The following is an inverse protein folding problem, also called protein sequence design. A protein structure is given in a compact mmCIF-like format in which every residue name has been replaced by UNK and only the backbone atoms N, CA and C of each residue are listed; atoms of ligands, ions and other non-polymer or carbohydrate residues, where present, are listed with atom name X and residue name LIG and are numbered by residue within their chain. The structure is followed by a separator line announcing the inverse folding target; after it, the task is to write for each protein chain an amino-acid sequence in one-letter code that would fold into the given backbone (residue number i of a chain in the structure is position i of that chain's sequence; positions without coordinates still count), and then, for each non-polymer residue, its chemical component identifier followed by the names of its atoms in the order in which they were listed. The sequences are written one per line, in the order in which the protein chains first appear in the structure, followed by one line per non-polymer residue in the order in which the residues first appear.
data_IF_764528643682
#
_entry.id   IF_764528643682
#
_cell.length_a   1.000
_cell.length_b   1.000
_cell.length_c   1.000
_cell.angle_alpha   90.00
_cell.angle_beta   90.00
_cell.angle_gamma   90.00
#
_symmetry.space_group_name_H-M   'P 1'
#
loop_
_entity.id
_entity.type
_entity.pdbx_description
1 polymer ?
#
# COMPACT_ATOMS: atom_id res chain seq x y z
N UNK A 1 61.45 -15.40 -25.57
CA UNK A 1 60.51 -15.76 -24.60
C UNK A 1 59.49 -14.69 -24.75
N UNK A 2 58.14 -14.75 -25.03
CA UNK A 2 57.44 -14.06 -24.13
C UNK A 2 56.22 -14.88 -23.71
N UNK A 3 55.81 -14.25 -22.51
CA UNK A 3 54.90 -15.09 -21.83
C UNK A 3 53.39 -14.22 -22.25
N UNK A 4 53.03 -14.60 -22.64
CA UNK A 4 51.21 -14.54 -22.53
C UNK A 4 50.50 -14.44 -21.46
N UNK A 5 49.69 -13.85 -20.42
CA UNK A 5 49.21 -13.29 -19.62
C UNK A 5 47.60 -13.82 -19.85
N UNK A 6 47.22 -14.86 -19.94
CA UNK A 6 45.24 -15.16 -20.00
C UNK A 6 44.89 -14.25 -18.67
N UNK A 7 44.26 -13.34 -18.91
CA UNK A 7 43.01 -12.90 -17.86
C UNK A 7 42.06 -13.65 -17.65
N UNK A 8 41.50 -14.44 -17.22
CA UNK A 8 40.44 -15.09 -16.75
C UNK A 8 39.04 -14.51 -16.75
N UNK A 9 38.21 -13.52 -17.26
CA UNK A 9 37.17 -12.76 -16.27
C UNK A 9 36.57 -13.87 -15.85
N UNK A 10 36.24 -13.92 -14.58
CA UNK A 10 35.13 -14.65 -13.84
C UNK A 10 33.93 -13.57 -13.61
N UNK A 11 32.86 -13.84 -15.16
CA UNK A 11 31.77 -13.56 -14.45
C UNK A 11 30.88 -13.73 -14.00
N UNK A 12 30.30 -13.24 -12.77
CA UNK A 12 29.40 -13.53 -11.46
C UNK A 12 28.24 -12.89 -12.29
N UNK A 13 27.80 -14.43 -12.58
CA UNK A 13 26.29 -14.17 -12.90
C UNK A 13 25.74 -14.20 -12.27
N UNK A 14 24.86 -12.80 -11.42
CA UNK A 14 24.08 -12.70 -10.74
C UNK A 14 22.56 -13.21 -10.48
N UNK A 15 22.65 -14.76 -10.21
CA UNK A 15 21.18 -15.81 -10.35
C UNK A 15 20.61 -14.34 -9.41
N UNK A 16 19.52 -13.89 -10.26
CA UNK A 16 17.92 -13.12 -9.19
C UNK A 16 17.55 -14.50 -8.97
N UNK A 17 16.84 -14.59 -7.56
CA UNK A 17 15.85 -15.26 -7.05
C UNK A 17 14.72 -15.81 -7.89
N UNK A 18 14.70 -16.72 -8.75
CA UNK A 18 13.58 -16.87 -9.66
C UNK A 18 12.39 -17.17 -8.58
N UNK A 19 11.44 -16.16 -8.50
CA UNK A 19 10.06 -16.50 -7.70
C UNK A 19 9.61 -17.85 -7.78
N UNK A 20 10.11 -18.49 -7.20
CA UNK A 20 9.70 -20.13 -7.29
C UNK A 20 7.95 -19.99 -6.41
N UNK A 21 7.19 -20.59 -7.60
CA UNK A 21 6.00 -20.57 -6.82
C UNK A 21 6.43 -21.51 -5.44
N UNK A 22 5.79 -20.68 -4.29
CA UNK A 22 5.64 -21.44 -3.15
C UNK A 22 4.75 -23.05 -3.17
N UNK A 23 5.05 -23.82 -3.18
CA UNK A 23 4.27 -25.03 -3.53
C UNK A 23 3.89 -25.07 -2.23
N UNK A 24 2.29 -25.06 -1.34
CA UNK A 24 1.87 -25.80 -0.41
C UNK A 24 2.21 -26.92 -0.08
N UNK A 25 2.75 -27.12 1.44
CA UNK A 25 2.83 -28.05 2.21
C UNK A 25 1.93 -29.13 2.08
N UNK A 26 2.26 -30.49 2.09
CA UNK A 26 1.50 -31.67 1.86
C UNK A 26 0.94 -31.85 3.04
N UNK A 27 -0.73 -31.77 3.25
CA UNK A 27 -1.58 -31.93 4.41
C UNK A 27 -2.30 -30.75 4.92
N UNK A 28 -1.77 -29.54 3.98
CA UNK A 28 -2.29 -28.20 4.60
C UNK A 28 -3.22 -27.66 3.25
N UNK A 29 -4.35 -27.27 4.13
CA UNK A 29 -5.55 -26.87 3.25
C UNK A 29 -5.97 -25.02 3.54
N UNK A 30 -6.31 -24.73 2.78
CA UNK A 30 -6.85 -23.07 2.80
C UNK A 30 -8.27 -23.22 2.71
N UNK A 31 -8.14 -22.66 4.30
CA UNK A 31 -9.94 -22.84 4.79
C UNK A 31 -10.64 -21.50 4.42
N UNK A 32 -9.75 -20.26 4.58
CA UNK A 32 -9.85 -18.66 4.71
C UNK A 32 -9.31 -17.78 4.01
N UNK A 33 -9.51 -16.70 3.36
CA UNK A 33 -8.87 -15.52 2.42
C UNK A 33 -9.57 -14.36 3.09
N UNK A 34 -8.85 -13.41 3.78
CA UNK A 34 -9.48 -11.98 3.84
C UNK A 34 -8.30 -11.30 3.12
N UNK A 35 -8.51 -10.19 1.87
CA UNK A 35 -7.66 -9.53 0.83
C UNK A 35 -8.13 -7.94 1.64
N UNK A 36 -6.64 -7.70 2.25
CA UNK A 36 -7.06 -5.98 2.67
C UNK A 36 -5.97 -5.23 1.33
N UNK A 37 -6.78 -4.64 0.22
CA UNK A 37 -6.50 -3.48 -0.78
C UNK A 37 -6.00 -2.56 -1.23
N UNK A 38 -5.15 -1.78 -1.13
CA UNK A 38 -4.67 -0.27 -1.53
C UNK A 38 -5.71 -0.38 -3.18
N UNK A 39 -6.42 0.62 -3.24
CA UNK A 39 -6.70 0.99 -4.61
C UNK A 39 -5.68 0.85 -5.67
N UNK A 40 -6.24 1.02 -6.87
CA UNK A 40 -5.32 0.99 -8.00
C UNK A 40 -5.25 2.35 -8.86
N UNK A 41 -3.71 2.00 -9.59
CA UNK A 41 -3.71 3.60 -10.27
C UNK A 41 -4.64 4.86 -10.52
N UNK A 42 -4.14 6.18 -10.10
CA UNK A 42 -5.37 6.90 -10.07
C UNK A 42 -4.70 8.28 -10.36
N UNK A 43 -5.50 9.23 -10.99
CA UNK A 43 -4.73 10.51 -11.36
C UNK A 43 -4.11 11.27 -9.95
N UNK A 44 -3.22 12.06 -10.21
CA UNK A 44 -3.33 13.09 -8.56
C UNK A 44 -4.29 13.79 -7.80
N UNK A 45 -4.48 14.01 -7.10
CA UNK A 45 -6.13 14.87 -6.30
C UNK A 45 -5.21 15.89 -6.62
N UNK A 46 -4.44 16.53 -7.34
CA UNK A 46 -4.32 17.58 -7.72
C UNK A 46 -5.42 18.77 -8.26
N UNK A 47 -5.93 19.71 -7.93
CA UNK A 47 -6.68 21.09 -8.18
C UNK A 47 -5.99 21.94 -8.57
N UNK A 48 -6.43 23.13 -9.53
CA UNK A 48 -5.77 24.14 -9.65
C UNK A 48 -5.73 25.00 -8.00
N UNK A 49 -4.56 25.76 -7.97
CA UNK A 49 -4.71 26.60 -6.33
C UNK A 49 -4.01 24.77 -5.35
N UNK A 50 -4.01 23.89 -5.78
CA UNK A 50 -3.49 22.82 -5.11
C UNK A 50 -2.21 22.99 -4.25
N UNK A 51 -1.57 22.11 -4.16
CA UNK A 51 -0.03 21.87 -3.17
C UNK A 51 1.21 21.54 -4.18
N UNK A 52 0.34 21.19 -5.64
CA UNK A 52 0.85 20.65 -6.89
C UNK A 52 1.38 21.84 -7.59
N UNK A 53 0.19 22.73 -7.84
CA UNK A 53 0.14 24.23 -8.37
C UNK A 53 0.85 25.45 -7.56
N UNK A 54 1.42 25.05 -6.27
CA UNK A 54 2.02 25.85 -5.74
C UNK A 54 3.38 26.04 -5.54
N UNK A 55 3.70 24.55 -5.92
CA UNK A 55 5.11 24.04 -5.43
C UNK A 55 5.92 24.36 -6.50
N UNK A 56 5.52 24.61 -7.54
CA UNK A 56 5.92 25.01 -8.98
C UNK A 56 5.97 24.98 -10.24
N UNK A 57 6.55 26.55 -11.14
CA UNK A 57 5.90 26.93 -11.46
C UNK A 57 6.40 26.22 -12.90
N UNK A 58 6.49 24.91 -13.24
CA UNK A 58 6.64 23.99 -14.55
C UNK A 58 5.10 23.76 -14.50
N UNK A 59 5.08 23.51 -16.09
CA UNK A 59 3.32 22.71 -15.95
C UNK A 59 3.67 20.92 -16.03
N UNK A 60 2.27 21.14 -15.27
CA UNK A 60 2.01 19.57 -15.22
C UNK A 60 1.81 18.98 -15.99
N UNK A 61 1.88 17.46 -16.43
CA UNK A 61 1.12 16.74 -17.66
C UNK A 61 -0.20 16.58 -16.90
N UNK A 62 -1.00 16.59 -18.21
CA UNK A 62 -2.45 16.61 -18.39
C UNK A 62 -2.74 14.83 -18.28
N UNK A 63 -3.43 14.15 -17.42
CA UNK A 63 -4.42 13.50 -17.21
C UNK A 63 -5.58 13.08 -18.14
N UNK A 64 -5.90 11.72 -18.23
CA UNK A 64 -7.39 11.26 -19.32
C UNK A 64 -8.02 11.20 -18.40
N UNK A 65 -8.00 11.35 -16.93
CA UNK A 65 -9.32 11.51 -16.14
C UNK A 65 -8.99 12.15 -14.99
N UNK A 66 -10.65 12.76 -14.30
CA UNK A 66 -10.20 13.60 -13.10
C UNK A 66 -9.37 13.54 -12.17
N UNK A 67 -8.68 14.01 -11.18
CA UNK A 67 -8.12 14.16 -10.08
C UNK A 67 -8.85 12.86 -8.78
N UNK A 68 -7.89 11.61 -8.56
CA UNK A 68 -8.83 10.78 -7.77
C UNK A 68 -9.06 9.88 -8.48
N UNK A 69 -9.30 9.73 -9.68
CA UNK A 69 -10.34 8.60 -10.52
C UNK A 69 -9.05 7.51 -10.92
N UNK A 70 -9.58 6.32 -11.11
CA UNK A 70 -9.00 5.35 -11.40
C UNK A 70 -8.63 5.51 -13.08
N UNK A 71 -7.51 5.14 -13.54
CA UNK A 71 -7.13 4.93 -14.63
C UNK A 71 -7.34 3.91 -15.18
N UNK A 72 -7.14 3.78 -16.81
CA UNK A 72 -7.06 2.33 -17.95
C UNK A 72 -6.26 1.82 -17.00
N UNK A 73 -5.00 2.38 -17.22
CA UNK A 73 -3.88 1.42 -16.60
C UNK A 73 -4.36 0.96 -15.06
N UNK A 74 -4.64 2.00 -14.11
CA UNK A 74 -4.76 1.12 -12.97
C UNK A 74 -5.91 -0.01 -12.87
N UNK A 75 -6.69 0.12 -13.57
CA UNK A 75 -8.09 -0.86 -13.79
C UNK A 75 -7.14 -2.58 -14.47
N UNK A 76 -6.27 -2.61 -15.86
CA UNK A 76 -5.41 -3.06 -16.01
C UNK A 76 -4.65 -3.87 -15.12
N UNK A 77 -4.10 -3.36 -14.00
CA UNK A 77 -3.51 -3.68 -13.30
C UNK A 77 -4.27 -4.84 -12.02
N UNK A 78 -5.38 -4.28 -12.12
CA UNK A 78 -6.35 -5.26 -11.07
C UNK A 78 -6.80 -6.29 -12.12
N UNK A 79 -7.09 -6.26 -13.15
CA UNK A 79 -7.34 -7.29 -14.06
C UNK A 79 -5.87 -8.39 -13.61
N UNK A 80 -4.85 -8.40 -13.83
CA UNK A 80 -3.84 -8.54 -13.81
C UNK A 80 -4.07 -9.61 -11.93
N UNK A 81 -3.88 -8.53 -11.31
CA UNK A 81 -4.19 -9.08 -9.89
C UNK A 81 -5.15 -10.03 -9.65
N UNK A 82 -6.55 -10.25 -10.30
CA UNK A 82 -7.81 -10.72 -10.34
C UNK A 82 -7.07 -12.70 -10.73
N UNK A 83 -6.67 -12.21 -12.08
CA UNK A 83 -6.32 -13.27 -12.45
C UNK A 83 -5.43 -14.64 -11.94
N UNK A 84 -4.20 -13.57 -11.38
CA UNK A 84 -3.69 -14.62 -10.44
C UNK A 84 -4.13 -15.19 -9.22
N UNK A 85 -5.13 -13.77 -8.94
CA UNK A 85 -5.84 -14.36 -7.46
C UNK A 85 -6.32 -15.63 -7.49
N UNK A 86 -7.08 -15.57 -9.00
CA UNK A 86 -8.08 -16.84 -9.00
C UNK A 86 -7.52 -17.82 -9.43
N UNK A 87 -6.47 -17.85 -10.26
CA UNK A 87 -5.72 -18.98 -10.41
C UNK A 87 -5.07 -19.86 -9.00
N UNK A 88 -4.48 -18.82 -8.45
CA UNK A 88 -4.37 -19.15 -7.09
C UNK A 88 -5.49 -19.91 -5.45
N UNK A 89 -5.93 -19.07 -5.80
CA UNK A 89 -7.59 -19.33 -4.85
C UNK A 89 -8.23 -20.68 -5.59
N UNK A 90 -8.18 -20.84 -6.55
CA UNK A 90 -8.83 -22.44 -7.39
C UNK A 90 -7.89 -23.65 -6.90
N UNK A 91 -6.63 -23.17 -7.41
CA UNK A 91 -6.04 -24.23 -7.13
C UNK A 91 -5.59 -24.50 -5.33
N UNK A 92 -5.92 -24.06 -4.96
CA UNK A 92 -5.97 -23.82 -3.44
C UNK A 92 -7.27 -24.28 -2.60
N UNK A 93 -8.35 -24.56 -3.67
CA UNK A 93 -9.99 -24.90 -3.55
C UNK A 93 -10.39 -24.67 -2.67
N UNK A 94 -10.67 -22.86 -1.93
CA UNK A 94 -11.01 -21.90 -1.40
C UNK A 94 -11.85 -21.48 -2.07
N UNK A 95 -11.73 -21.26 -3.13
CA UNK A 95 -12.56 -20.82 -4.23
C UNK A 95 -13.00 -21.48 -5.67
N UNK A 96 -14.09 -21.76 -6.01
CA UNK A 96 -14.83 -22.24 -7.10
C UNK A 96 -14.97 -21.27 -8.22
N UNK A 97 -15.03 -21.22 -9.00
CA UNK A 97 -15.23 -20.25 -10.24
C UNK A 97 -16.07 -21.03 -11.53
N UNK A 98 -16.68 -21.81 -11.12
CA UNK A 98 -17.49 -22.68 -12.27
C UNK A 98 -19.12 -22.25 -11.94
N UNK A 99 -19.53 -21.83 -10.95
CA UNK A 99 -20.46 -20.87 -10.29
C UNK A 99 -20.30 -19.93 -10.22
N UNK A 100 -20.87 -18.48 -10.11
CA UNK A 100 -21.20 -17.42 -9.59
C UNK A 100 -21.39 -17.54 -8.04
N UNK A 101 -20.30 -16.64 -7.08
CA UNK A 101 -20.39 -17.15 -6.01
C UNK A 101 -21.08 -16.34 -5.47
N UNK A 102 -22.00 -17.01 -4.05
CA UNK A 102 -22.84 -17.07 -3.03
C UNK A 102 -22.00 -15.87 -1.79
N UNK A 103 -22.53 -14.78 -1.31
CA UNK A 103 -22.22 -14.02 -0.03
C UNK A 103 -21.26 -14.48 0.56
N UNK A 104 -21.43 -16.00 1.01
CA UNK A 104 -20.89 -16.67 1.17
C UNK A 104 -19.39 -17.14 1.40
N UNK A 105 -19.47 -17.23 -0.18
CA UNK A 105 -18.17 -17.93 -0.61
C UNK A 105 -17.37 -16.73 -1.16
N UNK A 106 -17.98 -15.47 -1.65
CA UNK A 106 -16.98 -14.23 -2.04
C UNK A 106 -17.91 -13.17 -1.47
N UNK A 107 -17.36 -11.93 -0.71
CA UNK A 107 -17.70 -10.47 -0.37
C UNK A 107 -17.07 -9.65 -0.19
N UNK A 108 -17.44 -8.52 -1.14
CA UNK A 108 -16.76 -7.82 -1.16
C UNK A 108 -17.31 -6.41 -0.64
N UNK A 109 -15.96 -5.47 0.30
CA UNK A 109 -16.06 -4.31 0.62
C UNK A 109 -15.25 -3.26 0.03
N UNK A 110 -15.72 -2.09 -0.52
CA UNK A 110 -14.98 -0.77 -1.41
C UNK A 110 -15.40 0.10 -0.10
N UNK A 111 -14.26 0.90 0.46
CA UNK A 111 -14.74 2.53 0.32
C UNK A 111 -15.22 3.01 -0.74
N UNK A 112 -16.48 3.67 -0.06
CA UNK A 112 -17.28 5.19 -0.81
C UNK A 112 -16.73 5.73 -1.80
N UNK A 113 -15.38 5.25 -2.20
CA UNK A 113 -14.43 6.67 -3.22
C UNK A 113 -14.67 6.20 -4.68
N UNK A 114 -15.01 6.59 -5.48
CA UNK A 114 -14.73 5.81 -6.86
C UNK A 114 -13.90 5.04 -7.16
N UNK A 115 -12.30 5.28 -7.04
CA UNK A 115 -11.16 4.30 -7.45
C UNK A 115 -10.95 3.34 -6.41
N UNK A 116 -11.61 3.31 -5.29
CA UNK A 116 -11.92 1.79 -4.86
C UNK A 116 -12.58 0.95 -4.80
N UNK A 117 -13.87 1.89 -5.22
CA UNK A 117 -15.30 1.06 -5.90
C UNK A 117 -14.50 -0.15 -7.36
N UNK A 118 -13.90 1.11 -8.54
CA UNK A 118 -13.70 0.77 -9.35
C UNK A 118 -12.79 -0.53 -9.07
N UNK A 119 -11.95 -0.10 -8.14
CA UNK A 119 -11.02 -1.11 -8.26
C UNK A 119 -10.83 -2.14 -7.82
N UNK A 120 -12.28 -2.68 -6.75
CA UNK A 120 -13.70 -3.90 -6.74
C UNK A 120 -13.67 -4.26 -7.61
N UNK A 121 -14.56 -3.76 -8.72
CA UNK A 121 -15.02 -3.81 -9.83
C UNK A 121 -14.52 -4.26 -10.74
N UNK A 122 -13.04 -4.05 -11.61
CA UNK A 122 -12.40 -4.38 -12.05
C UNK A 122 -11.74 -5.78 -11.72
N UNK A 123 -11.43 -6.14 -10.41
CA UNK A 123 -10.97 -7.23 -9.65
C UNK A 123 -12.07 -8.48 -10.02
N UNK A 124 -13.16 -7.75 -9.55
CA UNK A 124 -14.22 -8.67 -9.14
C UNK A 124 -14.51 -9.36 -10.79
N UNK A 125 -15.14 -8.67 -11.52
CA UNK A 125 -15.31 -9.16 -12.98
C UNK A 125 -14.48 -9.49 -13.66
N UNK A 126 -13.00 -9.75 -13.34
CA UNK A 126 -11.96 -10.48 -13.82
C UNK A 126 -11.92 -11.51 -13.19
N UNK A 127 -12.09 -11.81 -11.64
CA UNK A 127 -12.19 -12.55 -10.88
C UNK A 127 -13.69 -14.09 -11.61
N UNK A 128 -14.75 -13.46 -11.64
CA UNK A 128 -16.11 -14.09 -12.18
C UNK A 128 -16.56 -13.70 -13.14
N UNK A 129 -15.82 -14.38 -14.16
CA UNK A 129 -16.41 -13.83 -15.89
C UNK A 129 -17.63 -13.90 -15.93
N UNK A 130 -19.17 -12.76 -16.23
CA UNK A 130 -20.30 -12.95 -16.53
C UNK A 130 -21.25 -13.46 -14.89
N UNK A 131 -20.52 -13.03 -13.81
CA UNK A 131 -21.48 -13.25 -12.63
C UNK A 131 -21.53 -11.23 -11.88
N UNK A 132 -22.49 -11.34 -11.72
CA UNK A 132 -22.66 -10.03 -11.22
C UNK A 132 -22.43 -10.36 -9.49
N UNK A 133 -21.35 -9.94 -9.11
CA UNK A 133 -20.74 -9.81 -7.48
C UNK A 133 -21.16 -8.36 -6.64
N UNK A 134 -21.94 -8.28 -6.27
CA UNK A 134 -22.25 -6.89 -5.74
C UNK A 134 -20.90 -6.73 -4.72
N UNK A 135 -20.57 -4.77 -5.01
CA UNK A 135 -19.65 -4.47 -4.04
C UNK A 135 -20.91 -3.97 -2.55
N UNK A 136 -20.24 -3.96 -1.63
CA UNK A 136 -20.53 -3.47 -0.45
C UNK A 136 -20.06 -2.16 -0.13
N UNK A 137 -20.79 -1.18 0.21
CA UNK A 137 -20.06 -0.29 1.02
C UNK A 137 -21.70 0.63 1.54
N UNK A 138 -21.06 0.99 2.84
CA UNK A 138 -21.97 1.46 3.61
C UNK A 138 -22.26 3.59 3.58
N UNK A 139 -21.87 3.96 2.97
CA UNK A 139 -21.62 5.25 2.71
C UNK A 139 -22.58 6.01 1.39
N UNK A 140 -22.98 6.92 0.95
CA UNK A 140 -23.19 7.08 -0.69
C UNK A 140 -21.47 7.50 -1.47
N UNK A 141 -21.40 7.23 -2.38
CA UNK A 141 -20.22 7.48 -3.22
C UNK A 141 -19.65 8.59 -3.28
N UNK A 142 -18.42 8.85 -3.08
CA UNK A 142 -18.14 10.16 -2.26
C UNK A 142 -17.68 10.40 -1.37
N UNK A 143 -18.49 9.78 -0.49
CA UNK A 143 -18.11 9.94 0.86
C UNK A 143 -17.11 9.04 1.49
N UNK A 144 -16.58 8.89 2.92
CA UNK A 144 -15.73 7.83 3.42
C UNK A 144 -16.39 6.76 3.96
N UNK A 145 -16.40 5.91 3.64
CA UNK A 145 -16.96 4.95 4.22
C UNK A 145 -16.03 4.58 6.39
N UNK A 146 -16.96 4.28 7.36
CA UNK A 146 -16.15 4.46 8.30
C UNK A 146 -15.52 3.41 8.63
N UNK A 147 -15.65 2.04 7.97
CA UNK A 147 -14.19 1.26 7.83
C UNK A 147 -12.92 1.31 7.55
N UNK A 148 -13.16 1.98 6.25
CA UNK A 148 -12.01 2.72 5.83
C UNK A 148 -11.19 4.26 6.16
N UNK A 149 -12.12 4.60 7.09
CA UNK A 149 -11.77 6.34 7.33
C UNK A 149 -10.87 6.24 8.60
N UNK A 150 -9.69 6.64 8.22
CA UNK A 150 -8.37 6.30 9.39
C UNK A 150 -8.44 7.90 10.03
N UNK A 151 -9.49 7.59 10.84
CA UNK A 151 -10.05 8.98 11.47
C UNK A 151 -9.75 8.52 13.42
N UNK A 152 -9.22 9.30 14.04
CA UNK A 152 -9.07 9.63 15.78
C UNK A 152 -10.76 9.12 15.96
N UNK A 153 -10.77 7.96 16.71
CA UNK A 153 -11.74 7.74 17.52
C UNK A 153 -11.61 8.29 18.81
N UNK A 154 -10.64 8.50 19.66
CA UNK A 154 -10.52 9.01 21.38
C UNK A 154 -10.68 10.38 21.46
N UNK A 155 -11.76 10.74 21.71
CA UNK A 155 -12.04 11.91 22.40
C UNK A 155 -11.45 12.87 23.96
N UNK A 156 -10.19 12.82 23.61
CA UNK A 156 -9.68 13.55 24.93
C UNK A 156 -8.10 13.65 24.72
N UNK A 157 -8.28 15.16 25.17
CA UNK A 157 -6.95 16.09 25.09
C UNK A 157 -5.54 15.49 25.39
N UNK A 158 -5.43 14.25 26.22
CA UNK A 158 -4.18 13.54 26.58
C UNK A 158 -3.84 12.60 25.69
N UNK A 159 -4.93 11.92 25.14
CA UNK A 159 -4.31 10.94 23.59
C UNK A 159 -3.99 11.60 22.86
N UNK A 160 -4.25 13.30 22.53
CA UNK A 160 -4.26 14.13 21.61
C UNK A 160 -2.78 14.81 21.59
N UNK A 161 -2.37 15.19 23.10
CA UNK A 161 -0.94 15.52 23.15
C UNK A 161 -0.10 14.59 22.84
N UNK A 162 -0.29 13.38 23.32
CA UNK A 162 0.92 11.96 23.46
C UNK A 162 0.78 11.84 21.97
N UNK A 163 -0.53 11.80 20.95
CA UNK A 163 -0.45 11.44 19.71
C UNK A 163 0.09 12.27 19.10
N UNK A 164 0.51 13.71 19.06
CA UNK A 164 1.06 14.96 18.60
C UNK A 164 2.72 14.74 19.34
N UNK A 165 2.74 14.48 20.14
CA UNK A 165 4.24 14.30 20.50
C UNK A 165 5.27 13.47 20.15
N UNK A 166 4.13 11.99 20.41
CA UNK A 166 4.98 10.50 19.38
C UNK A 166 4.97 11.07 17.87
N UNK A 167 4.31 11.54 16.65
CA UNK A 167 4.39 12.13 15.24
C UNK A 167 5.87 12.94 15.39
N UNK A 168 5.90 14.05 16.14
CA UNK A 168 6.92 14.86 16.19
C UNK A 168 7.91 14.26 16.67
N UNK A 169 8.29 13.74 17.56
CA UNK A 169 9.52 12.34 17.86
C UNK A 169 9.91 11.28 16.93
N UNK A 170 8.23 10.97 15.94
CA UNK A 170 8.99 10.30 15.05
C UNK A 170 9.59 11.14 13.53
N UNK A 171 8.72 12.18 13.31
CA UNK A 171 10.03 13.24 12.32
C UNK A 171 11.27 13.80 12.77
N UNK A 172 11.36 13.70 13.74
CA UNK A 172 12.63 14.21 14.34
C UNK A 172 13.66 13.24 14.23
N UNK A 173 13.34 12.01 14.11
CA UNK A 173 14.58 10.67 14.08
C UNK A 173 14.43 10.46 12.20
N UNK A 174 14.23 11.12 11.46
CA UNK A 174 14.40 11.20 10.05
C UNK A 174 15.09 12.15 9.72
N UNK A 175 16.26 11.95 8.93
CA UNK A 175 16.74 12.91 8.44
C UNK A 175 16.43 12.65 6.38
N UNK A 176 15.50 13.82 6.29
CA UNK A 176 14.89 14.37 4.82
C UNK A 176 16.20 15.26 4.10
N UNK A 177 16.91 15.67 4.44
CA UNK A 177 17.47 17.21 4.26
C UNK A 177 17.97 16.61 2.57
N UNK A 178 18.42 15.92 2.50
CA UNK A 178 19.28 15.19 1.00
C UNK A 178 17.92 15.27 0.37
N UNK A 179 16.82 14.06 0.81
CA UNK A 179 15.57 14.38 -0.24
C UNK A 179 14.51 15.33 -0.41
N UNK A 180 14.78 16.46 0.37
CA UNK A 180 14.25 17.60 0.08
C UNK A 180 14.66 18.45 -0.59
N UNK A 181 16.44 18.55 -0.32
CA UNK A 181 17.41 19.15 -1.88
C UNK A 181 17.00 19.15 -3.28
N UNK A 182 16.80 17.16 -3.41
CA UNK A 182 16.65 17.01 -5.07
C UNK A 182 15.25 17.14 -5.30
N UNK A 183 14.23 17.32 -4.50
CA UNK A 183 12.66 17.35 -4.64
C UNK A 183 12.85 18.78 -5.13
N UNK A 184 13.38 20.27 -4.01
CA UNK A 184 13.17 21.59 -4.61
C UNK A 184 14.36 21.50 -6.05
N UNK A 185 15.23 20.91 -6.42
CA UNK A 185 15.65 21.30 -7.60
C UNK A 185 14.92 20.58 -8.95
N UNK A 186 14.46 19.45 -8.32
CA UNK A 186 13.28 18.95 -9.35
C UNK A 186 12.29 19.50 -9.79
N UNK A 187 11.60 20.31 -8.81
CA UNK A 187 10.63 21.34 -9.23
C UNK A 187 10.74 22.81 -9.31
N UNK A 188 12.31 23.09 -9.03
CA UNK A 188 12.48 24.46 -9.24
C UNK A 188 11.81 25.30 -8.38
N UNK A 189 11.78 24.66 -6.98
CA UNK A 189 11.26 25.20 -6.01
C UNK A 189 11.18 26.90 -5.39
N UNK A 190 12.23 27.17 -5.95
CA UNK A 190 12.78 29.06 -5.50
C UNK A 190 12.11 29.60 -6.68
N UNK A 191 11.58 29.28 -7.58
CA UNK A 191 11.13 29.87 -8.62
C UNK A 191 9.40 29.87 -8.66
N UNK A 192 8.87 29.07 -7.93
CA UNK A 192 7.71 28.68 -7.34
C UNK A 192 6.32 30.04 -7.02
N UNK A 193 4.87 29.37 -7.31
CA UNK A 193 4.44 30.53 -7.05
C UNK A 193 4.49 30.82 -5.28
N UNK A 194 4.28 29.83 -4.75
CA UNK A 194 4.56 29.03 -2.87
C UNK A 194 5.55 30.14 -2.45
N UNK A 195 6.85 30.43 -2.66
CA UNK A 195 8.39 31.11 -2.86
C UNK A 195 8.32 32.85 -3.26
N UNK A 196 7.34 33.03 -4.85
CA UNK A 196 7.17 34.01 -4.71
C UNK A 196 6.47 35.17 -4.11
N UNK A 197 5.23 34.12 -3.07
CA UNK A 197 4.34 34.80 -2.58
C UNK A 197 5.11 35.37 -0.85
N UNK A 198 6.16 34.56 -1.07
CA UNK A 198 6.89 35.20 0.33
C UNK A 198 8.07 36.24 0.17
N UNK A 199 7.81 37.70 0.40
CA UNK A 199 8.71 38.23 0.02
C UNK A 199 10.38 38.28 0.89
N UNK A 200 11.71 37.99 0.53
CA UNK A 200 12.48 38.58 1.10
C UNK A 200 13.32 37.82 1.95
N UNK A 201 13.26 36.66 1.70
CA UNK A 201 13.92 35.38 2.14
C UNK A 201 14.75 34.03 1.28
N UNK A 202 15.52 33.04 0.70
CA UNK A 202 15.51 32.67 0.34
C UNK A 202 14.66 31.47 0.53
N UNK A 203 13.70 30.76 -0.03
CA UNK A 203 12.66 29.91 -0.02
C UNK A 203 13.29 28.92 -0.92
N UNK A 204 12.99 27.98 0.77
CA UNK A 204 13.53 26.20 0.66
C UNK A 204 12.08 25.51 1.43
N UNK A 205 11.76 24.41 1.01
CA UNK A 205 10.91 23.58 1.62
C UNK A 205 11.32 23.26 3.46
N UNK A 206 12.76 23.45 3.17
CA UNK A 206 13.08 22.80 4.75
C UNK A 206 13.26 24.24 5.66
N UNK A 207 13.10 25.09 5.39
CA UNK A 207 13.05 26.24 6.35
C UNK A 207 11.90 26.31 6.91
N UNK A 208 10.78 25.17 7.05
CA UNK A 208 9.48 25.47 7.09
C UNK A 208 9.50 23.87 8.29
N UNK A 209 8.43 24.52 9.52
CA UNK A 209 8.45 23.04 10.04
C UNK A 209 7.18 22.90 9.54
N UNK A 210 7.19 20.82 9.94
CA UNK A 210 6.05 20.59 9.88
C UNK A 210 5.30 20.56 11.61
N UNK A 211 4.29 20.53 11.25
CA UNK A 211 3.06 20.64 12.30
C UNK A 211 2.06 19.50 12.38
N UNK A 212 1.68 19.30 13.08
CA UNK A 212 0.84 17.54 13.73
C UNK A 212 0.10 17.79 14.07
N UNK A 213 -1.26 17.55 13.86
CA UNK A 213 -2.53 17.49 14.42
C UNK A 213 -2.99 15.76 13.89
N UNK A 214 -3.84 15.44 15.53
CA UNK A 214 -4.45 14.33 16.01
C UNK A 214 -5.97 14.65 16.50
N UNK A 215 -6.71 15.35 15.74
CA UNK A 215 -8.46 16.32 16.29
C UNK A 215 -9.29 14.87 16.06
N UNK A 216 -10.54 14.76 17.15
CA UNK A 216 -10.93 13.89 17.26
C UNK A 216 -11.97 13.60 15.69
N UNK A 217 -12.44 12.66 15.63
CA UNK A 217 -13.15 12.55 13.95
C UNK A 217 -12.39 12.82 12.84
N UNK A 218 -11.36 13.17 12.83
CA UNK A 218 -10.34 13.66 11.89
C UNK A 218 -9.11 12.71 11.17
N UNK A 219 -8.53 12.59 10.23
CA UNK A 219 -7.98 11.58 9.58
C UNK A 219 -6.33 12.60 11.05
N UNK A 220 -5.38 11.66 10.89
CA UNK A 220 -4.00 12.09 11.81
C UNK A 220 -3.73 13.15 10.23
N UNK A 221 -3.21 14.31 10.95
CA UNK A 221 -2.45 15.34 9.65
C UNK A 221 -1.13 16.12 9.82
N UNK A 222 -0.52 16.38 8.79
CA UNK A 222 0.40 17.60 9.06
C UNK A 222 0.58 18.77 8.23
N UNK A 223 0.54 19.82 8.26
CA UNK A 223 1.03 20.93 7.44
C UNK A 223 2.16 21.51 7.30
N UNK A 224 2.81 21.80 6.23
CA UNK A 224 4.29 21.98 6.25
C UNK A 224 4.72 21.37 5.29
N UNK A 225 6.10 20.89 4.97
CA UNK A 225 7.33 20.96 4.29
C UNK A 225 7.23 18.99 3.53
N UNK A 226 6.39 18.61 4.94
CA UNK A 226 6.17 16.97 4.72
C UNK A 226 5.33 16.86 3.72
N UNK A 227 4.09 17.92 4.03
CA UNK A 227 2.56 17.47 3.06
C UNK A 227 3.24 17.68 1.82
N UNK A 228 3.61 19.13 1.06
CA UNK A 228 4.26 19.65 0.26
C UNK A 228 5.00 18.63 -0.34
N UNK A 229 5.87 18.04 0.42
CA UNK A 229 6.52 16.58 -0.69
C UNK A 229 5.79 15.82 -0.55
N UNK A 230 5.12 15.01 0.16
CA UNK A 230 4.64 13.94 -0.02
C UNK A 230 3.48 14.04 -1.84
N UNK A 231 2.65 15.07 -1.96
CA UNK A 231 1.80 15.18 -2.92
C UNK A 231 2.64 15.39 -4.07
N UNK A 232 3.85 16.21 -3.61
CA UNK A 232 4.86 15.86 -5.77
C UNK A 232 5.17 14.42 -5.33
N UNK A 233 5.78 13.99 -4.65
CA UNK A 233 6.16 12.81 -4.96
C UNK A 233 5.20 11.82 -5.46
N UNK A 234 4.18 11.63 -4.22
CA UNK A 234 2.75 10.88 -4.78
C UNK A 234 2.36 11.43 -6.60
N UNK A 235 2.48 12.19 -6.86
CA UNK A 235 2.34 12.84 -8.07
C UNK A 235 3.56 11.99 -9.24
N UNK A 236 4.52 12.41 -9.15
CA UNK A 236 5.76 11.88 -9.77
C UNK A 236 5.74 9.75 -9.64
N UNK A 237 5.17 9.42 -8.73
CA UNK A 237 5.25 7.92 -8.73
C UNK A 237 3.70 6.97 -9.76
N UNK A 238 2.99 8.41 -9.37
CA UNK A 238 1.50 7.77 -10.28
C UNK A 238 2.18 8.02 -11.83
N UNK A 239 2.77 9.16 -12.14
CA UNK A 239 3.16 9.50 -13.69
C UNK A 239 4.50 8.09 -14.12
N UNK A 240 4.56 7.90 -13.24
CA UNK A 240 5.63 6.92 -13.70
C UNK A 240 5.14 4.96 -13.79
N UNK A 241 4.16 5.34 -12.86
CA UNK A 241 3.03 4.05 -12.94
C UNK A 241 2.35 3.96 -14.34
N UNK A 242 1.65 5.10 -14.34
CA UNK A 242 0.99 5.27 -15.88
C UNK A 242 2.04 4.88 -17.12
N UNK A 243 2.87 5.36 -17.31
CA UNK A 243 3.90 5.31 -18.07
C UNK A 243 4.28 6.44 -18.66
N UNK A 244 3.87 7.57 -18.26
CA UNK A 244 4.31 8.96 -18.52
C UNK A 244 5.60 8.95 -19.17
N UNK A 245 6.08 9.31 -20.61
CA UNK A 245 7.39 9.70 -21.09
C UNK A 245 8.44 10.21 -20.06
N UNK A 246 9.60 8.91 -19.67
CA UNK A 246 10.18 9.74 -18.97
C UNK A 246 10.57 10.84 -18.77
N UNK A 247 10.97 11.78 -19.72
CA UNK A 247 11.19 13.37 -19.59
C UNK A 247 10.05 14.00 -19.42
N UNK A 248 8.98 13.59 -19.34
CA UNK A 248 7.84 13.97 -18.28
C UNK A 248 7.46 13.91 -16.42
N UNK A 249 7.96 12.53 -16.35
CA UNK A 249 7.87 11.76 -15.16
C UNK A 249 8.88 13.22 -14.13
N UNK A 250 8.28 13.53 -13.45
CA UNK A 250 8.97 14.80 -12.26
C UNK A 250 9.68 15.65 -13.27
N UNK A 251 9.31 15.97 -14.48
CA UNK A 251 9.89 16.91 -15.53
C UNK A 251 11.32 16.23 -15.74
N UNK A 252 11.53 15.35 -15.64
CA UNK A 252 12.65 14.66 -16.55
C UNK A 252 13.75 14.45 -15.72
N UNK A 253 13.90 15.11 -14.29
CA UNK A 253 14.46 15.23 -13.22
C UNK A 253 15.30 13.73 -12.34
N UNK A 254 14.09 12.82 -12.44
CA UNK A 254 14.78 11.16 -12.01
C UNK A 254 15.65 10.84 -12.84
N UNK A 255 16.83 10.52 -12.50
CA UNK A 255 17.79 9.67 -13.87
C UNK A 255 18.04 8.94 -12.80
N UNK A 256 17.90 8.01 -11.87
CA UNK A 256 18.49 6.59 -10.97
C UNK A 256 17.42 6.40 -10.21
N UNK A 257 17.61 4.97 -9.70
CA UNK A 257 16.96 4.48 -8.55
C UNK A 257 17.46 5.07 -7.20
N UNK A 258 18.55 5.80 -6.97
CA UNK A 258 19.20 5.66 -5.84
C UNK A 258 18.67 7.70 -5.30
N UNK A 259 17.65 7.88 -6.90
CA UNK A 259 17.10 9.37 -6.47
C UNK A 259 15.28 9.20 -6.22
N UNK A 260 15.43 8.40 -7.16
CA UNK A 260 13.53 7.09 -6.64
C UNK A 260 13.83 7.13 -4.85
N UNK A 261 14.57 6.40 -4.46
CA UNK A 261 14.52 5.95 -2.59
C UNK A 261 14.90 7.52 -2.31
N UNK A 262 15.49 8.71 -2.82
CA UNK A 262 15.50 9.75 -2.26
C UNK A 262 14.11 10.28 -1.77
N UNK A 263 13.21 10.60 -2.94
CA UNK A 263 12.46 11.01 -2.78
C UNK A 263 11.17 9.79 -2.58
N UNK A 264 10.83 8.83 -2.50
CA UNK A 264 9.94 8.06 -2.01
C UNK A 264 10.13 7.93 -0.33
N UNK A 265 11.85 8.22 0.17
CA UNK A 265 11.77 8.59 1.75
C UNK A 265 10.91 9.65 2.34
N UNK A 266 10.57 10.54 1.61
CA UNK A 266 9.44 11.72 2.21
C UNK A 266 7.69 11.06 2.13
N UNK A 267 7.61 10.24 1.07
CA UNK A 267 6.44 10.13 0.86
C UNK A 267 6.09 8.62 2.19
N UNK A 268 7.11 7.86 2.15
CA UNK A 268 7.12 6.68 2.94
C UNK A 268 7.66 7.47 4.66
N UNK A 269 8.09 8.70 4.93
CA UNK A 269 8.12 9.18 5.94
C UNK A 269 7.09 10.31 6.28
N UNK A 270 5.81 10.68 5.72
CA UNK A 270 4.70 11.25 5.49
C UNK A 270 4.08 10.17 6.31
N UNK A 271 3.62 8.96 5.61
CA UNK A 271 2.63 7.52 5.53
C UNK A 271 3.04 7.27 7.10
N UNK A 272 4.41 6.74 7.59
CA UNK A 272 4.80 5.85 8.16
C UNK A 272 4.70 7.31 10.17
N UNK A 273 4.67 8.50 9.88
CA UNK A 273 4.75 9.32 11.05
C UNK A 273 3.22 9.30 11.20
N UNK A 274 2.47 9.65 9.57
CA UNK A 274 0.83 9.74 10.63
C UNK A 274 0.15 8.39 10.68
N UNK A 275 0.77 7.32 10.07
CA UNK A 275 -0.30 6.03 10.30
C UNK A 275 0.09 4.70 10.50
N UNK A 276 1.50 4.87 10.84
CA UNK A 276 2.22 3.54 11.87
C UNK A 276 3.07 4.39 12.97
N UNK A 277 3.08 5.27 13.90
CA UNK A 277 3.19 5.62 15.18
C UNK A 277 2.29 5.60 15.70
N UNK A 278 2.47 4.20 16.73
CA UNK A 278 2.25 2.94 17.32
C UNK A 278 0.79 4.11 18.32
N UNK A 279 0.90 4.49 18.99
CA UNK A 279 0.16 5.44 19.55
C UNK A 279 -1.68 5.85 18.78
N UNK A 280 -1.12 6.05 17.47
CA UNK A 280 -2.01 6.80 16.34
C UNK A 280 -2.70 5.70 15.43
N UNK A 281 -1.65 4.20 15.51
CA UNK A 281 -1.67 3.36 14.57
C UNK A 281 -2.70 2.38 15.12
N UNK A 282 -3.18 2.25 16.09
CA UNK A 282 -4.23 1.49 17.18
C UNK A 282 -5.35 2.35 16.96
N UNK A 283 -5.62 3.78 17.09
CA UNK A 283 -6.11 4.25 17.10
C UNK A 283 -7.11 3.94 15.75
N UNK A 284 -6.59 4.55 14.56
CA UNK A 284 -6.84 4.40 13.36
C UNK A 284 -7.53 3.39 12.89
N UNK A 285 -6.94 2.39 12.75
CA UNK A 285 -6.86 0.95 12.39
C UNK A 285 -8.06 0.45 13.04
N UNK A 286 -8.76 0.13 14.45
CA UNK A 286 -9.45 0.04 14.92
C UNK A 286 -10.79 -0.68 14.44
N UNK A 287 -11.81 0.04 13.19
CA UNK A 287 -12.57 -0.37 12.69
C UNK A 287 -12.26 -1.41 12.15
N UNK A 288 -10.93 -1.46 11.25
CA UNK A 288 -10.55 -2.53 10.22
C UNK A 288 -10.14 -3.46 11.29
N UNK A 289 -9.36 -3.96 12.41
CA UNK A 289 -9.04 -4.67 13.41
C UNK A 289 -10.39 -5.57 14.10
N UNK A 290 -11.17 -4.75 14.09
CA UNK A 290 -12.33 -5.52 15.08
C UNK A 290 -13.10 -6.28 14.27
N UNK A 291 -13.03 -5.87 12.59
CA UNK A 291 -13.68 -6.49 11.44
C UNK A 291 -12.85 -7.10 11.11
N UNK A 292 -11.85 -7.36 11.27
CA UNK A 292 -10.71 -8.73 10.63
C UNK A 292 -10.92 -9.88 11.78
N UNK A 293 -10.94 -9.33 13.31
CA UNK A 293 -10.90 -10.02 14.07
C UNK A 293 -12.26 -10.98 14.25
N UNK A 294 -13.49 -10.37 13.94
CA UNK A 294 -14.41 -10.87 14.13
C UNK A 294 -14.56 -12.08 12.73
N UNK A 295 -13.94 -12.03 11.62
CA UNK A 295 -13.70 -12.28 10.45
C UNK A 295 -12.75 -13.68 10.91
N UNK A 296 -11.51 -13.52 11.54
CA UNK A 296 -10.95 -14.95 11.73
C UNK A 296 -10.64 -15.54 12.86
N UNK A 297 -10.78 -14.80 13.73
CA UNK A 297 -10.42 -15.44 15.27
C UNK A 297 -12.27 -15.54 15.89
N UNK A 298 -12.76 -14.18 16.22
CA UNK A 298 -14.20 -14.82 16.79
C UNK A 298 -15.32 -15.33 16.15
N UNK A 299 -15.43 -15.17 14.92
CA UNK A 299 -16.35 -15.94 14.40
C UNK A 299 -16.23 -16.60 12.57
N UNK A 300 -14.75 -17.62 12.74
CA UNK A 300 -14.51 -17.84 10.76
C UNK A 300 -15.39 -18.58 10.54
N UNK A 301 -16.34 -19.61 11.73
CA UNK A 301 -17.48 -20.75 10.87
C UNK A 301 -18.21 -19.49 9.91
N UNK A 302 -18.88 -18.12 10.04
CA UNK A 302 -20.03 -17.56 10.20
C UNK A 302 -19.38 -16.65 8.70
N UNK A 303 -18.07 -16.55 8.65
CA UNK A 303 -17.57 -15.48 7.91
C UNK A 303 -17.30 -16.07 6.31
N UNK A 304 -17.37 -15.33 5.17
CA UNK A 304 -17.17 -15.91 3.69
C UNK A 304 -15.74 -16.80 3.81
N UNK A 305 -15.91 -17.52 2.85
CA UNK A 305 -14.29 -18.06 2.47
C UNK A 305 -13.37 -17.19 1.97
N UNK A 306 -13.68 -16.38 0.96
CA UNK A 306 -13.24 -15.08 0.90
C UNK A 306 -13.54 -13.62 1.28
N UNK A 307 -13.06 -12.89 1.67
CA UNK A 307 -12.97 -11.46 2.09
C UNK A 307 -12.54 -10.53 1.30
N UNK A 308 -13.19 -9.80 0.07
CA UNK A 308 -12.12 -8.66 -0.26
C UNK A 308 -12.41 -7.25 0.37
N UNK A 309 -11.56 -6.47 0.95
CA UNK A 309 -11.78 -5.03 0.96
C UNK A 309 -10.92 -4.16 0.55
N UNK A 310 -11.04 -3.21 -0.04
CA UNK A 310 -10.79 -2.27 -0.89
C UNK A 310 -10.51 -0.73 -0.38
N UNK A 311 -9.54 -0.73 0.13
CA UNK A 311 -9.40 1.36 1.04
C UNK A 311 -7.92 1.71 0.56
N UNK A 312 -6.99 2.47 1.46
CA UNK A 312 -6.33 3.02 0.80
C UNK A 312 -4.95 2.72 1.68
N UNK A 313 -3.67 3.58 1.33
CA UNK A 313 -2.16 2.72 2.22
C UNK A 313 -2.22 3.39 3.27
N UNK A 314 -3.22 4.16 4.07
CA UNK A 314 -3.06 4.21 5.00
C UNK A 314 -3.68 3.18 6.10
N UNK A 315 -4.83 2.42 5.89
CA UNK A 315 -5.58 1.67 5.94
C UNK A 315 -4.39 0.29 6.51
N UNK A 316 -3.73 -0.13 5.58
CA UNK A 316 -2.93 -1.08 5.45
C UNK A 316 -1.58 -0.71 5.89
N UNK A 317 -1.21 0.41 6.16
CA UNK A 317 -0.02 1.21 6.77
C UNK A 317 -0.45 1.20 8.71
N UNK A 318 -1.41 1.63 8.72
CA UNK A 318 -1.94 1.63 10.19
C UNK A 318 -2.17 0.54 10.12
N UNK A 319 -3.05 -0.76 9.84
CA UNK A 319 -3.35 -2.01 10.27
C UNK A 319 -2.16 -2.87 10.45
N UNK A 320 -0.94 -3.01 9.73
CA UNK A 320 0.70 -3.58 9.93
C UNK A 320 0.89 -2.78 10.72
N UNK A 321 1.01 -2.00 11.11
CA UNK A 321 1.70 -1.17 12.48
C UNK A 321 0.84 -1.39 13.64
N UNK A 322 -0.20 -1.34 13.61
CA UNK A 322 -1.36 -1.85 14.91
C UNK A 322 -1.08 -3.10 15.34
N UNK A 323 -0.77 -4.10 14.46
CA UNK A 323 -0.17 -5.63 14.67
C UNK A 323 1.18 -6.36 14.97
N UNK A 324 1.92 -5.12 15.06
CA UNK A 324 3.51 -4.97 15.37
C UNK A 324 4.00 -5.98 14.36
N UNK A 325 3.85 -5.43 12.91
CA UNK A 325 4.72 -5.88 11.85
C UNK A 325 5.93 -6.12 11.51
N UNK A 326 6.97 -6.73 11.81
CA UNK A 326 8.78 -6.44 11.85
C UNK A 326 8.24 -5.86 10.43
N UNK A 327 9.74 -5.13 10.53
CA UNK A 327 10.12 -4.40 9.48
C UNK A 327 9.77 -5.33 7.86
N UNK A 328 9.82 -4.46 7.44
CA UNK A 328 9.67 -5.11 5.53
C UNK A 328 10.10 -4.30 4.48
N UNK A 329 10.63 -5.17 3.75
CA UNK A 329 10.97 -3.86 2.25
C UNK A 329 10.52 -5.02 0.72
N UNK A 330 9.94 -4.51 0.49
CA UNK A 330 9.37 -5.27 -0.79
C UNK A 330 10.44 -5.18 -1.77
N UNK A 331 10.58 -6.40 -2.44
CA UNK A 331 12.03 -6.25 -3.63
C UNK A 331 11.28 -5.57 -4.88
N UNK A 332 12.40 -5.07 -5.12
CA UNK A 332 11.34 -4.39 -6.49
C UNK A 332 10.68 -3.02 -6.54
N UNK A 333 10.29 -2.38 -5.52
CA UNK A 333 9.16 -1.39 -5.19
C UNK A 333 10.14 0.12 -4.41
N UNK A 334 9.35 1.23 -5.05
CA UNK A 334 9.74 2.56 -4.79
C UNK A 334 8.73 2.42 -2.77
N UNK A 335 7.69 2.05 -2.77
CA UNK A 335 6.48 2.26 -1.24
C UNK A 335 6.55 1.07 -1.49
N UNK A 336 6.66 1.59 0.18
CA UNK A 336 6.41 0.61 1.60
C UNK A 336 4.78 0.08 1.56
N UNK A 337 3.67 0.56 0.91
CA UNK A 337 2.79 0.19 0.54
C UNK A 337 1.83 0.45 -0.74
N UNK A 338 2.90 -0.03 -2.01
CA UNK A 338 2.35 0.19 -3.38
C UNK A 338 0.78 0.37 -3.65
N UNK A 339 0.62 1.09 -4.19
CA UNK A 339 -0.45 1.16 -5.17
C UNK A 339 -0.68 -0.12 -5.61
N UNK A 340 -2.25 -0.87 -5.63
CA UNK A 340 -2.86 -2.10 -6.01
C UNK A 340 -2.65 -2.84 -5.13
N UNK A 341 -1.56 -3.01 -4.25
CA UNK A 341 -0.92 -4.16 -3.05
C UNK A 341 -2.16 -4.62 -2.25
N UNK A 342 -1.56 -5.75 -1.79
CA UNK A 342 -2.53 -6.34 -0.82
C UNK A 342 -2.20 -7.31 -0.17
N UNK A 343 -2.46 -6.75 0.93
CA UNK A 343 -2.00 -7.86 2.12
C UNK A 343 -3.03 -9.08 2.64
N UNK A 344 -2.82 -10.35 2.57
CA UNK A 344 -3.13 -11.31 2.61
C UNK A 344 -3.46 -11.91 3.81
N UNK A 345 -4.29 -11.97 4.49
CA UNK A 345 -4.51 -12.92 5.84
C UNK A 345 -4.76 -14.07 5.15
N UNK A 346 -4.43 -15.72 5.17
CA UNK A 346 -4.58 -16.84 5.07
C UNK A 346 -4.51 -17.68 5.83
N UNK A 347 -6.10 -18.20 6.03
CA UNK A 347 -6.26 -18.98 7.49
C UNK A 347 -6.15 -20.58 6.78
N UNK A 348 -5.03 -21.47 7.30
CA UNK A 348 -5.00 -22.78 6.96
C UNK A 348 -4.88 -23.69 7.85
N UNK A 349 -5.26 -24.92 7.64
CA UNK A 349 -5.27 -26.24 8.40
C UNK A 349 -4.38 -27.19 8.52
N UNK A 350 -3.69 -27.72 9.22
CA UNK A 350 -3.09 -28.23 8.54
C UNK A 350 -3.44 -30.05 9.28
N UNK A 351 -3.25 -31.23 8.18
CA UNK A 351 -4.22 -32.27 8.56
C UNK A 351 -3.45 -32.88 9.83
N UNK A 352 -2.10 -33.09 9.34
CA UNK A 352 -1.05 -33.77 10.22
C UNK A 352 -1.03 -33.84 11.64
N UNK A 353 -1.10 -32.60 12.22
CA UNK A 353 -1.35 -32.18 13.21
C UNK A 353 -2.30 -31.87 13.52
N UNK A 354 -3.51 -31.71 13.05
CA UNK A 354 -4.82 -31.14 13.51
C UNK A 354 -4.90 -29.62 14.04
N UNK A 355 -3.72 -29.22 13.72
CA UNK A 355 -3.94 -27.59 13.98
C UNK A 355 -4.52 -26.05 12.84
N UNK A 356 -4.93 -25.16 13.15
CA UNK A 356 -4.93 -23.99 12.39
C UNK A 356 -3.91 -23.10 12.35
N UNK A 357 -3.46 -22.51 11.80
CA UNK A 357 -2.11 -21.99 10.87
C UNK A 357 -2.71 -20.30 9.91
N UNK A 358 -1.84 -19.15 10.64
CA UNK A 358 -1.91 -18.09 10.03
C UNK A 358 -0.85 -18.23 9.24
N UNK A 359 -1.07 -17.14 7.55
CA UNK A 359 -0.02 -16.51 7.18
C UNK A 359 -0.38 -15.53 6.33
N UNK A 360 0.61 -14.47 6.52
CA UNK A 360 0.06 -13.08 6.09
C UNK A 360 1.27 -12.92 4.52
N UNK A 361 0.82 -12.63 4.21
CA UNK A 361 1.54 -12.44 2.41
C UNK A 361 1.18 -10.71 1.82
N UNK A 362 2.38 -9.92 1.72
CA UNK A 362 2.11 -8.63 0.61
C UNK A 362 2.02 -9.50 -0.39
N UNK A 363 1.35 -9.29 -1.51
CA UNK A 363 0.98 -9.58 -2.90
C UNK A 363 1.15 -7.54 -3.40
N UNK A 364 1.95 -7.91 -4.36
CA UNK A 364 2.41 -6.42 -5.17
C UNK A 364 3.22 -6.71 -6.62
N UNK A 365 2.96 -6.04 -7.47
CA UNK A 365 3.42 -5.85 -8.68
C UNK A 365 5.27 -4.75 -8.08
N UNK A 366 6.20 -5.26 -9.11
CA UNK A 366 6.94 -4.08 -8.70
C UNK A 366 7.35 -3.39 -9.31
N UNK A 367 7.64 -2.14 -9.30
CA UNK A 367 7.40 -0.75 -10.06
C UNK A 367 7.63 -0.75 -11.58
N UNK A 368 8.64 -1.67 -11.70
CA UNK A 368 9.05 -2.08 -13.42
C UNK A 368 7.65 -2.60 -14.11
N UNK A 369 7.05 -3.55 -13.38
CA UNK A 369 5.92 -4.52 -13.71
C UNK A 369 5.10 -3.32 -13.50
N UNK A 370 4.84 -2.16 -12.64
CA UNK A 370 3.29 -1.64 -12.47
C UNK A 370 3.87 -0.67 -14.09
N UNK A 371 4.88 0.02 -14.29
CA UNK A 371 5.54 0.89 -15.41
C UNK A 371 4.87 0.49 -16.72
N UNK A 372 5.09 -1.07 -16.87
CA UNK A 372 4.90 -2.06 -18.30
C UNK A 372 4.58 -2.40 -18.36
N UNK A 373 3.25 -2.43 -17.17
CA UNK A 373 1.48 -3.46 -17.26
C UNK A 373 1.33 -3.53 -18.67
N UNK A 374 1.13 -2.58 -19.55
CA UNK A 374 0.33 -2.99 -21.29
C UNK A 374 1.27 -3.75 -21.97
N UNK A 375 2.41 -4.46 -21.23
CA UNK A 375 3.69 -5.15 -22.24
C UNK A 375 3.49 -6.94 -21.30
N UNK A 376 2.83 -6.63 -20.17
CA UNK A 376 2.78 -8.16 -19.24
C UNK A 376 1.61 -9.02 -20.23
N UNK A 377 2.10 -10.44 -19.64
CA UNK A 377 0.83 -11.23 -20.16
C UNK A 377 0.42 -11.92 -18.44
N UNK A 378 -0.98 -12.75 -19.04
CA UNK A 378 -1.61 -13.07 -17.75
C UNK A 378 -0.71 -14.37 -17.02
N UNK A 379 0.40 -14.27 -17.46
CA UNK A 379 1.56 -15.28 -16.88
C UNK A 379 2.97 -14.49 -15.78
N UNK A 380 2.29 -13.19 -15.74
CA UNK A 380 3.52 -12.53 -14.90
C UNK A 380 3.17 -12.70 -13.85
N UNK A 381 4.01 -13.12 -12.86
CA UNK A 381 3.96 -12.97 -11.50
C UNK A 381 3.67 -12.04 -10.59
N UNK A 382 2.70 -11.95 -9.75
CA UNK A 382 2.36 -11.40 -8.51
C UNK A 382 3.38 -11.90 -8.03
N UNK A 383 3.97 -10.38 -7.43
CA UNK A 383 5.35 -10.69 -6.36
C UNK A 383 4.61 -11.14 -4.66
N UNK A 384 5.13 -11.93 -3.82
CA UNK A 384 4.65 -11.89 -2.64
C UNK A 384 5.87 -11.75 -1.52
N UNK A 385 5.24 -11.42 -0.53
CA UNK A 385 6.36 -11.42 0.39
C UNK A 385 5.62 -11.64 1.91
N UNK A 386 6.37 -12.53 2.70
CA UNK A 386 5.90 -13.24 3.97
C UNK A 386 5.99 -12.02 5.13
N UNK A 387 4.81 -11.47 5.77
CA UNK A 387 4.83 -10.55 6.48
C UNK A 387 5.10 -11.12 7.93
N UNK A 388 5.97 -10.99 8.85
CA UNK A 388 5.62 -11.55 10.29
C UNK A 388 5.48 -10.34 11.45
N UNK A 389 4.66 -11.36 12.17
CA UNK A 389 4.14 -10.54 13.27
C UNK A 389 5.08 -10.31 14.27
N UNK A 390 5.21 -9.72 15.24
CA UNK A 390 6.26 -9.54 16.35
C UNK A 390 5.57 -10.60 17.46
N UNK A 391 4.31 -10.84 17.60
CA UNK A 391 3.69 -12.00 18.45
C UNK A 391 3.51 -13.31 17.64
N UNK A 392 3.80 -13.47 16.70
CA UNK A 392 3.36 -14.17 15.71
C UNK A 392 4.52 -14.79 14.53
N UNK A 393 5.44 -15.33 15.40
CA UNK A 393 6.81 -15.53 14.68
C UNK A 393 6.35 -16.64 13.61
N UNK A 394 7.10 -16.51 12.46
CA UNK A 394 6.41 -17.80 11.41
C UNK A 394 7.56 -19.18 11.54
N UNK A 395 7.56 -20.36 10.89
CA UNK A 395 8.32 -21.09 10.43
C UNK A 395 8.52 -21.01 9.07
N UNK A 396 9.25 -21.76 8.66
CA UNK A 396 10.25 -21.50 7.23
C UNK A 396 9.40 -21.14 6.00
N UNK A 397 7.69 -22.20 5.82
CA UNK A 397 6.66 -22.33 5.56
C UNK A 397 6.46 -20.44 5.18
N UNK A 398 6.31 -19.37 6.35
CA UNK A 398 5.50 -18.26 6.74
C UNK A 398 4.35 -18.67 7.67
N UNK A 399 4.16 -20.10 8.28
CA UNK A 399 3.16 -20.10 8.98
C UNK A 399 3.33 -19.85 10.27
N UNK A 400 2.71 -19.07 10.99
CA UNK A 400 2.50 -19.18 12.61
C UNK A 400 1.00 -19.50 13.28
N UNK A 401 1.55 -20.47 14.40
CA UNK A 401 -0.17 -20.95 14.95
C UNK A 401 -1.34 -19.72 15.34
N UNK A 402 -2.56 -20.54 14.88
CA UNK A 402 -3.55 -19.55 14.71
C UNK A 402 -3.94 -18.90 16.39
N UNK A 403 -3.63 -20.11 17.58
CA UNK A 403 -3.40 -19.24 18.49
C UNK A 403 -2.52 -17.96 19.07
N UNK A 404 -1.66 -18.38 18.40
CA UNK A 404 -0.27 -16.84 18.84
C UNK A 404 -0.99 -15.79 17.96
N UNK A 405 -1.56 -15.47 16.27
CA UNK A 405 -2.08 -14.61 15.93
C UNK A 405 -3.43 -14.18 16.84
N UNK A 406 -4.58 -14.84 16.94
CA UNK A 406 -5.48 -14.41 18.08
C UNK A 406 -5.16 -13.85 19.67
N UNK A 407 -4.07 -14.19 19.64
CA UNK A 407 -3.32 -13.46 20.96
C UNK A 407 -3.04 -11.60 20.68
N UNK A 408 -2.24 -11.70 19.47
CA UNK A 408 -2.18 -10.78 18.91
C UNK A 408 -3.37 -9.60 18.59
N UNK A 409 -4.22 -10.26 18.18
CA UNK A 409 -5.44 -9.44 17.76
C UNK A 409 -6.52 -9.08 18.88
N UNK A 410 -5.99 -9.73 20.05
CA UNK A 410 -6.94 -9.62 21.49
C UNK A 410 -6.18 -8.24 21.93
N UNK A 411 -4.50 -8.70 22.03
CA UNK A 411 -3.68 -7.73 22.16
C UNK A 411 -4.33 -5.98 21.65
N UNK A 412 -4.24 -5.76 20.43
CA UNK A 412 -4.81 -4.75 19.70
C UNK A 412 -6.02 -3.93 19.92
N UNK A 413 -7.43 -5.42 20.34
CA UNK A 413 -8.66 -4.66 20.70
C UNK A 413 -8.64 -4.06 22.18
N UNK A 414 -7.62 -4.33 22.83
CA UNK A 414 -8.01 -3.96 24.23
C UNK A 414 -7.52 -2.21 24.07
#
# INVERSE_FOLDING_TARGET
MKRLFWSAAIAAALALPSAMAQTTPEGYSLQQVVIVSRHGIRAPLANNGSALAQATAKPWPTWKVAGGELTDRGALVEIFFAHQMRKWMTHEKVLSTEQCPTKKQFFVWANSLPRTHDTAQFFVSNTFIACDVPIFHQRKMGEMDPLFNPVITEDNEAFRQQAVAAMEASRQRVDLTESYKLLEQIVDYSASPACKAQSGKPCTLSDEKDTFRADYRLEPSVSGPLKTANALVDAFTLQYYEGFPQDEVAFGGIKSDKQWQLLEKLKNSYQSILFTTPEVARNVAKPLLDYLDQQLVEKPAAAPKVTLLVGHDSNIASLLAALDAKPWQLPGQFEQTPISGKVVFQRWHDDKSNRDLMKIEYLYFTAEQMRNVAKMGFDSPVQRYTLELTGCPTDSNGFCPMEKFSEVMHKVAE
#
